data_IF_999141132800
#
_entry.id   IF_999141132800
#
_cell.length_a   1.000
_cell.length_b   1.000
_cell.length_c   1.000
_cell.angle_alpha   90.00
_cell.angle_beta   90.00
_cell.angle_gamma   90.00
#
_symmetry.space_group_name_H-M   'P 1'
#
loop_
_entity.id
_entity.type
_entity.pdbx_description
1 polymer ?
#
# COMPACT_ATOMS: atom_id res chain seq x y z
N UNK A 1 -26.36 21.80 -12.55
CA UNK A 1 -25.99 23.18 -12.23
C UNK A 1 -26.52 24.02 -13.37
N UNK A 2 -27.11 25.26 -13.60
CA UNK A 2 -27.57 25.55 -15.11
C UNK A 2 -26.98 26.85 -14.88
N UNK A 3 -26.95 27.81 -16.04
CA UNK A 3 -26.95 29.39 -16.08
C UNK A 3 -28.04 30.14 -15.20
N UNK A 4 -27.91 31.43 -15.12
CA UNK A 4 -28.90 32.55 -14.41
C UNK A 4 -29.42 33.05 -15.82
N UNK A 5 -30.93 32.86 -15.84
CA UNK A 5 -31.34 33.16 -16.76
C UNK A 5 -33.10 34.32 -16.63
N UNK A 6 -33.01 34.88 -15.56
CA UNK A 6 -33.81 36.11 -15.34
C UNK A 6 -33.79 37.09 -16.45
N UNK A 7 -34.61 37.50 -16.20
CA UNK A 7 -34.57 39.00 -17.49
C UNK A 7 -33.21 40.10 -16.88
N UNK A 8 -32.77 39.99 -15.71
CA UNK A 8 -31.86 40.78 -15.46
C UNK A 8 -30.42 40.13 -15.27
N UNK A 9 -30.18 38.98 -15.62
CA UNK A 9 -29.33 38.16 -15.88
C UNK A 9 -28.35 38.85 -17.10
N UNK A 10 -27.31 39.38 -17.24
CA UNK A 10 -26.42 39.68 -18.13
C UNK A 10 -25.92 38.70 -19.28
N UNK A 11 -26.52 39.26 -20.37
CA UNK A 11 -26.61 38.38 -21.66
C UNK A 11 -25.02 37.90 -22.25
N UNK A 12 -24.73 37.03 -22.69
CA UNK A 12 -23.73 36.90 -23.24
C UNK A 12 -21.97 37.16 -22.15
N UNK A 13 -22.24 37.36 -20.91
CA UNK A 13 -20.92 37.33 -20.16
C UNK A 13 -20.12 36.57 -20.17
N UNK A 14 -20.26 35.61 -20.56
CA UNK A 14 -18.99 34.14 -20.59
C UNK A 14 -18.53 33.52 -21.88
N UNK A 15 -19.16 34.36 -22.90
CA UNK A 15 -19.52 34.22 -24.31
C UNK A 15 -21.15 33.62 -24.99
N UNK A 16 -20.93 33.31 -26.25
CA UNK A 16 -22.43 33.10 -26.99
C UNK A 16 -23.34 32.60 -25.93
N UNK A 17 -24.97 32.86 -25.28
CA UNK A 17 -25.30 32.00 -24.77
C UNK A 17 -25.09 31.31 -23.61
N UNK A 18 -24.04 31.81 -22.83
CA UNK A 18 -23.57 31.84 -21.74
C UNK A 18 -23.48 32.81 -20.35
N UNK A 19 -25.24 33.02 -20.30
CA UNK A 19 -26.21 34.77 -19.26
C UNK A 19 -24.58 34.49 -18.14
N UNK A 20 -24.72 35.83 -17.33
CA UNK A 20 -23.83 35.32 -16.23
C UNK A 20 -24.75 36.95 -15.02
N UNK A 21 -24.40 36.93 -13.75
CA UNK A 21 -24.81 37.54 -12.77
C UNK A 21 -23.99 38.85 -12.96
N UNK A 22 -24.46 39.98 -12.78
CA UNK A 22 -24.36 41.71 -12.67
C UNK A 22 -24.68 42.43 -11.19
N UNK A 23 -23.84 43.31 -10.59
CA UNK A 23 -24.41 44.27 -9.77
C UNK A 23 -25.38 45.21 -10.46
N UNK A 24 -25.50 45.11 -11.61
CA UNK A 24 -26.02 46.13 -11.69
C UNK A 24 -25.21 47.62 -12.15
N UNK A 25 -25.74 48.82 -12.76
CA UNK A 25 -24.94 50.03 -13.08
C UNK A 25 -26.26 50.91 -12.82
N UNK A 26 -26.43 51.53 -11.75
CA UNK A 26 -27.57 52.72 -11.39
C UNK A 26 -26.90 53.88 -12.62
N UNK A 27 -25.94 54.27 -12.76
CA UNK A 27 -25.56 55.35 -14.01
C UNK A 27 -26.29 55.03 -15.48
N UNK A 28 -26.13 53.70 -15.62
CA UNK A 28 -26.82 53.03 -17.01
C UNK A 28 -28.35 52.70 -16.67
N UNK A 29 -28.77 52.89 -15.50
CA UNK A 29 -30.04 52.40 -14.99
C UNK A 29 -30.06 50.76 -15.94
N UNK A 30 -29.38 50.20 -15.34
CA UNK A 30 -28.79 48.97 -15.42
C UNK A 30 -29.38 47.95 -13.75
N UNK A 31 -30.23 46.96 -14.22
CA UNK A 31 -30.31 46.31 -13.18
C UNK A 31 -29.69 45.09 -12.22
N UNK A 32 -29.24 45.12 -11.22
CA UNK A 32 -28.80 43.93 -10.62
C UNK A 32 -29.66 42.72 -10.83
N UNK A 33 -28.85 41.79 -11.01
CA UNK A 33 -29.38 40.26 -11.31
C UNK A 33 -30.29 39.88 -10.59
N UNK A 34 -31.47 39.44 -10.32
CA UNK A 34 -32.50 39.23 -9.42
C UNK A 34 -32.59 37.42 -9.74
N UNK A 35 -32.67 36.91 -8.78
CA UNK A 35 -32.38 35.31 -8.27
C UNK A 35 -34.27 34.89 -8.40
N UNK A 36 -33.47 33.62 -9.06
CA UNK A 36 -34.71 32.97 -9.54
C UNK A 36 -34.80 31.36 -8.18
N UNK A 37 -36.02 30.85 -8.23
CA UNK A 37 -35.73 29.56 -7.63
C UNK A 37 -35.03 28.77 -8.40
N UNK A 38 -35.41 28.42 -9.28
CA UNK A 38 -34.92 27.53 -10.39
C UNK A 38 -33.08 27.36 -10.28
N UNK A 39 -32.21 28.32 -9.82
CA UNK A 39 -30.84 28.77 -9.70
C UNK A 39 -30.62 27.95 -8.23
N UNK A 40 -31.58 28.49 -7.17
CA UNK A 40 -31.76 28.09 -5.97
C UNK A 40 -31.55 26.62 -5.48
N UNK A 41 -32.70 26.36 -6.15
CA UNK A 41 -33.46 24.46 -6.26
C UNK A 41 -31.92 24.00 -6.56
N UNK A 42 -31.34 24.03 -8.17
CA UNK A 42 -29.99 23.82 -8.89
C UNK A 42 -28.63 23.93 -7.99
N UNK A 43 -28.38 25.20 -6.79
CA UNK A 43 -27.54 24.84 -6.05
C UNK A 43 -27.79 24.13 -5.02
N UNK A 44 -29.23 24.00 -4.36
CA UNK A 44 -29.11 22.59 -3.31
C UNK A 44 -29.02 21.47 -3.65
N UNK A 45 -30.20 21.42 -4.84
CA UNK A 45 -29.25 19.64 -5.10
C UNK A 45 -28.20 19.36 -5.51
N UNK A 46 -27.24 20.27 -6.22
CA UNK A 46 -25.89 19.61 -6.41
C UNK A 46 -25.52 19.38 -4.47
N UNK A 47 -25.92 20.34 -3.84
CA UNK A 47 -24.83 20.08 -2.34
C UNK A 47 -25.84 18.60 -2.00
N UNK A 48 -27.09 18.73 -1.76
CA UNK A 48 -27.85 17.70 -1.49
C UNK A 48 -27.35 16.17 -2.19
N UNK A 49 -27.34 16.26 -3.10
CA UNK A 49 -26.88 15.01 -4.01
C UNK A 49 -25.33 14.57 -3.32
N UNK A 50 -24.57 15.87 -3.39
CA UNK A 50 -23.34 14.97 -2.61
C UNK A 50 -23.22 14.64 -1.02
N UNK A 51 -24.09 15.08 -0.66
CA UNK A 51 -24.45 14.36 1.09
C UNK A 51 -25.33 13.25 0.80
N UNK A 52 -26.47 12.80 -0.16
CA UNK A 52 -26.66 11.89 -0.25
C UNK A 52 -26.11 11.03 -1.23
N UNK A 53 -24.79 11.19 -2.01
CA UNK A 53 -24.16 10.13 -2.06
C UNK A 53 -23.23 9.67 -1.22
N UNK A 54 -22.98 10.09 -0.36
CA UNK A 54 -22.29 9.66 1.31
C UNK A 54 -22.86 9.09 2.19
N UNK A 55 -24.26 8.77 1.66
CA UNK A 55 -25.25 8.50 2.25
C UNK A 55 -25.86 8.73 3.82
N UNK A 56 -25.56 9.55 3.91
CA UNK A 56 -26.06 10.92 5.19
C UNK A 56 -27.13 11.16 4.09
N UNK A 57 -28.65 11.13 5.70
CA UNK A 57 -29.38 11.89 5.24
C UNK A 57 -29.62 13.43 5.49
N UNK A 58 -30.16 13.92 4.91
CA UNK A 58 -30.33 15.85 4.94
C UNK A 58 -31.01 16.14 5.87
N UNK A 59 -31.01 17.18 6.99
CA UNK A 59 -31.21 17.83 8.17
C UNK A 59 -30.81 19.27 8.27
N UNK A 60 -32.18 19.80 8.08
CA UNK A 60 -32.10 21.50 7.79
C UNK A 60 -31.47 21.91 8.88
N UNK A 61 -31.63 21.40 10.24
CA UNK A 61 -30.51 21.69 11.25
C UNK A 61 -28.97 21.89 11.50
N UNK A 62 -28.66 20.95 10.31
CA UNK A 62 -27.37 20.65 10.25
C UNK A 62 -26.91 21.28 9.18
N UNK A 63 -25.64 22.27 9.22
CA UNK A 63 -25.01 22.86 8.66
C UNK A 63 -23.31 22.75 8.08
N UNK A 64 -23.10 21.13 8.37
CA UNK A 64 -22.08 20.54 8.28
C UNK A 64 -21.93 18.86 7.25
N UNK A 65 -22.94 19.23 6.88
CA UNK A 65 -23.49 17.88 6.45
C UNK A 65 -22.21 17.79 5.22
N UNK A 66 -22.76 18.71 4.37
CA UNK A 66 -21.63 18.82 2.67
C UNK A 66 -19.87 18.26 3.39
N UNK A 67 -19.37 19.05 4.30
CA UNK A 67 -18.13 18.40 5.28
C UNK A 67 -18.08 17.42 5.69
N UNK A 68 -18.91 16.75 5.93
CA UNK A 68 -19.17 15.13 6.67
C UNK A 68 -19.28 14.18 5.73
N UNK A 69 -19.76 14.79 4.42
CA UNK A 69 -19.71 14.03 3.43
C UNK A 69 -19.14 14.15 2.42
N UNK A 70 -17.69 15.08 2.42
CA UNK A 70 -16.17 15.14 1.51
C UNK A 70 -15.48 14.42 2.52
N UNK A 71 -15.79 14.25 3.94
CA UNK A 71 -14.78 13.42 4.43
C UNK A 71 -14.98 12.30 4.75
N UNK A 72 -16.37 11.91 4.07
CA UNK A 72 -16.89 10.07 4.07
C UNK A 72 -16.80 9.57 2.87
N UNK A 73 -16.33 10.38 1.79
CA UNK A 73 -16.59 9.81 0.28
C UNK A 73 -14.78 9.41 0.18
N UNK A 74 -14.22 10.30 0.95
CA UNK A 74 -12.55 10.71 0.57
C UNK A 74 -12.08 9.06 1.74
N UNK A 75 -12.51 9.32 2.60
CA UNK A 75 -12.29 8.18 3.55
C UNK A 75 -12.39 6.57 2.79
N UNK A 76 -13.95 6.61 2.20
CA UNK A 76 -13.92 5.35 1.75
C UNK A 76 -13.61 5.52 -0.01
N UNK A 77 -12.71 6.17 -0.55
CA UNK A 77 -11.94 5.68 -1.42
C UNK A 77 -10.52 5.68 -0.75
N UNK A 78 -9.59 5.87 0.01
CA UNK A 78 -8.83 5.86 0.32
C UNK A 78 -8.57 4.74 1.03
N UNK A 79 -9.86 3.91 1.69
CA UNK A 79 -9.59 2.39 2.49
C UNK A 79 -9.37 1.09 1.18
N UNK A 80 -9.03 1.49 0.30
CA UNK A 80 -8.69 0.42 -1.55
C UNK A 80 -6.86 1.10 -1.23
N UNK A 81 -6.18 1.97 -0.34
CA UNK A 81 -4.72 1.45 -0.56
C UNK A 81 -4.48 1.24 0.66
N UNK A 82 -3.27 0.66 0.43
CA UNK A 82 -2.65 0.00 1.40
C UNK A 82 -1.83 1.49 2.20
N UNK A 83 -2.07 1.41 3.83
CA UNK A 83 -1.55 2.37 4.78
C UNK A 83 0.02 2.03 5.37
N UNK A 84 0.69 3.02 4.91
CA UNK A 84 1.84 3.53 4.78
C UNK A 84 2.94 2.84 6.56
N UNK A 85 2.20 3.57 7.10
CA UNK A 85 2.14 3.15 8.63
C UNK A 85 1.78 1.48 8.94
N UNK A 86 1.32 0.95 8.41
CA UNK A 86 1.04 -1.28 8.55
C UNK A 86 2.20 -1.91 7.65
N UNK A 87 2.94 -1.06 7.12
CA UNK A 87 3.95 -1.67 6.67
C UNK A 87 3.52 -2.91 5.48
N UNK A 88 2.52 -3.13 5.68
CA UNK A 88 2.32 -4.33 4.40
C UNK A 88 1.27 -5.35 5.26
N UNK A 89 1.08 -5.02 6.45
CA UNK A 89 0.37 -6.30 7.27
C UNK A 89 -1.46 -5.87 6.94
N UNK A 90 -1.81 -5.00 6.39
CA UNK A 90 -3.16 -4.78 5.62
C UNK A 90 -3.42 -5.83 3.82
N UNK A 91 -1.93 -5.71 3.22
CA UNK A 91 -2.14 -7.01 2.47
C UNK A 91 -2.97 -8.04 2.33
N UNK A 92 -3.92 -8.05 1.57
CA UNK A 92 -5.11 -8.92 1.29
C UNK A 92 -4.60 -10.59 0.76
N UNK A 93 -3.69 -10.08 0.19
CA UNK A 93 -2.84 -11.36 -0.32
C UNK A 93 -1.15 -11.84 -0.14
N UNK A 94 -0.58 -11.38 1.02
CA UNK A 94 0.85 -11.79 1.15
C UNK A 94 1.71 -12.46 0.27
N UNK A 95 1.53 -14.27 0.29
CA UNK A 95 1.68 -14.61 -0.84
C UNK A 95 2.06 -14.07 -2.31
N UNK A 96 0.39 -14.32 -2.96
CA UNK A 96 0.61 -13.06 -4.27
C UNK A 96 1.42 -12.04 -3.83
N UNK A 97 1.54 -10.92 -3.50
CA UNK A 97 2.45 -9.88 -3.47
C UNK A 97 3.95 -10.17 -3.48
N UNK A 98 4.30 -10.86 -2.62
CA UNK A 98 5.77 -11.23 -2.66
C UNK A 98 6.10 -12.11 -3.74
N UNK A 99 5.31 -12.51 -4.69
CA UNK A 99 5.36 -13.19 -6.26
C UNK A 99 5.60 -12.06 -7.26
N UNK A 100 4.55 -11.11 -6.99
CA UNK A 100 4.49 -9.88 -7.94
C UNK A 100 5.86 -9.00 -7.69
N UNK A 101 6.20 -8.94 -6.55
CA UNK A 101 7.98 -7.97 -5.93
C UNK A 101 8.83 -9.16 -6.76
N UNK A 102 8.46 -10.24 -7.30
CA UNK A 102 9.59 -10.71 -7.84
C UNK A 102 10.57 -11.75 -6.25
N UNK A 103 10.10 -11.88 -5.24
CA UNK A 103 10.65 -12.40 -4.37
C UNK A 103 10.38 -14.07 -3.86
N UNK A 104 9.80 -14.66 -4.47
CA UNK A 104 9.38 -16.12 -4.57
C UNK A 104 10.76 -17.09 -4.46
N UNK A 105 11.50 -17.11 -5.14
CA UNK A 105 13.01 -17.45 -5.82
C UNK A 105 13.39 -17.64 -4.91
N UNK A 106 13.82 -15.81 -4.15
CA UNK A 106 14.68 -15.88 -3.37
C UNK A 106 14.08 -17.00 -1.68
N UNK A 107 12.77 -16.97 -1.51
CA UNK A 107 12.46 -17.55 -0.45
C UNK A 107 12.56 -18.79 -0.74
N UNK A 108 12.32 -19.87 -2.04
CA UNK A 108 12.68 -20.61 -2.01
C UNK A 108 14.28 -21.50 -1.45
N UNK A 109 15.11 -20.63 -2.55
CA UNK A 109 16.71 -20.57 -2.41
C UNK A 109 16.94 -20.47 -0.72
N UNK A 110 16.34 -19.15 0.20
CA UNK A 110 16.32 -19.11 1.35
C UNK A 110 16.27 -20.51 2.21
N UNK A 111 15.00 -21.38 2.04
CA UNK A 111 14.45 -22.43 2.59
C UNK A 111 15.39 -23.48 2.24
N UNK A 112 16.35 -23.53 1.36
CA UNK A 112 17.25 -24.86 0.97
C UNK A 112 18.61 -24.05 1.59
N UNK A 113 18.59 -23.70 1.91
CA UNK A 113 19.93 -22.87 2.07
C UNK A 113 20.65 -23.92 3.59
N UNK A 114 21.58 -23.92 4.11
CA UNK A 114 21.92 -24.93 5.46
C UNK A 114 22.03 -23.68 6.49
N UNK A 115 21.41 -23.98 7.67
CA UNK A 115 20.94 -22.85 8.67
C UNK A 115 21.81 -23.00 9.56
N UNK A 116 22.59 -22.20 10.35
CA UNK A 116 23.67 -21.89 11.09
C UNK A 116 23.61 -22.42 12.30
N UNK A 117 22.39 -22.27 12.80
CA UNK A 117 21.20 -22.75 14.01
C UNK A 117 21.41 -24.76 13.98
N UNK A 118 21.79 -25.08 13.42
CA UNK A 118 21.50 -26.79 13.03
C UNK A 118 22.80 -27.07 13.17
N UNK A 119 24.21 -26.34 13.02
CA UNK A 119 25.59 -26.69 12.97
C UNK A 119 25.87 -27.79 12.04
N UNK A 120 25.56 -27.81 10.37
CA UNK A 120 25.63 -29.04 9.32
C UNK A 120 24.30 -29.62 9.78
N UNK A 121 23.90 -29.95 11.06
CA UNK A 121 23.12 -31.31 11.24
C UNK A 121 21.69 -31.53 9.69
N UNK A 122 21.43 -30.35 9.10
CA UNK A 122 20.49 -30.06 8.43
C UNK A 122 21.41 -30.32 6.61
N UNK A 123 23.06 -30.75 6.64
CA UNK A 123 23.41 -31.22 5.67
C UNK A 123 22.70 -32.83 4.76
N UNK A 124 22.17 -32.58 3.80
CA UNK A 124 21.53 -33.41 3.49
C UNK A 124 22.66 -34.95 2.80
N UNK A 125 23.47 -34.56 2.47
CA UNK A 125 24.28 -35.64 2.34
C UNK A 125 25.79 -35.32 2.97
N UNK A 126 25.96 -35.82 4.26
CA UNK A 126 27.37 -35.31 5.34
C UNK A 126 28.36 -36.60 4.49
N UNK A 127 28.01 -37.31 3.91
CA UNK A 127 29.44 -38.27 2.86
C UNK A 127 29.81 -37.66 2.10
N UNK A 128 28.99 -36.98 1.59
CA UNK A 128 29.49 -36.24 0.09
C UNK A 128 30.05 -34.56 0.19
N UNK A 129 28.93 -34.10 1.16
CA UNK A 129 30.01 -33.74 1.45
C UNK A 129 31.44 -33.44 2.44
N UNK A 130 31.59 -34.20 3.25
CA UNK A 130 33.13 -34.65 3.29
C UNK A 130 34.09 -35.12 2.58
N UNK A 131 33.48 -35.54 1.71
CA UNK A 131 34.61 -35.65 0.10
C UNK A 131 34.61 -34.11 -0.73
N UNK A 132 33.32 -33.18 -0.40
CA UNK A 132 33.66 -31.84 -1.24
C UNK A 132 34.77 -30.91 -0.61
N UNK A 133 34.90 -31.35 0.90
CA UNK A 133 36.05 -30.93 1.51
C UNK A 133 36.86 -31.43 1.82
N UNK A 134 37.28 -32.28 0.87
CA UNK A 134 38.81 -33.30 1.08
C UNK A 134 38.82 -33.88 2.03
N UNK A 135 37.89 -34.17 3.21
CA UNK A 135 37.99 -34.90 4.35
C UNK A 135 38.14 -36.35 4.31
N UNK A 136 37.62 -37.01 3.14
CA UNK A 136 37.74 -38.36 2.51
C UNK A 136 38.37 -39.35 3.21
N UNK A 137 39.69 -39.03 3.07
CA UNK A 137 40.86 -40.02 2.86
C UNK A 137 41.61 -39.66 4.44
N UNK A 138 41.23 -38.57 4.99
CA UNK A 138 41.96 -38.36 6.25
C UNK A 138 40.94 -38.96 7.62
N UNK A 139 39.18 -39.20 6.72
CA UNK A 139 38.52 -39.97 8.13
C UNK A 139 38.33 -41.50 7.97
N UNK A 140 39.60 -42.23 6.56
CA UNK A 140 39.01 -43.08 6.30
C UNK A 140 39.67 -44.69 7.21
N UNK A 141 39.28 -45.37 7.71
CA UNK A 141 39.40 -46.15 8.75
C UNK A 141 40.44 -47.24 8.40
N UNK A 142 40.87 -47.45 7.28
CA UNK A 142 41.70 -48.03 6.62
C UNK A 142 43.05 -47.94 6.22
N UNK A 143 43.27 -46.21 6.76
CA UNK A 143 44.44 -45.69 6.58
C UNK A 143 44.44 -44.89 7.56
N UNK A 144 43.71 -44.75 8.90
CA UNK A 144 44.04 -44.27 10.09
C UNK A 144 45.44 -45.14 10.61
N UNK A 145 46.71 -44.45 11.05
CA UNK A 145 47.89 -44.84 11.72
C UNK A 145 47.11 -45.17 13.34
N UNK A 146 47.42 -46.56 13.51
CA UNK A 146 47.18 -47.25 14.71
C UNK A 146 48.49 -46.87 15.41
N UNK A 147 48.31 -45.53 16.22
CA UNK A 147 49.49 -45.24 17.48
C UNK A 147 49.66 -46.35 18.90
N UNK A 148 49.03 -47.27 18.82
CA UNK A 148 48.75 -48.41 19.75
C UNK A 148 48.23 -47.86 21.31
N UNK A 149 48.40 -48.30 22.10
CA UNK A 149 47.53 -48.41 23.42
C UNK A 149 48.69 -47.46 23.75
N UNK A 150 48.05 -46.00 24.63
CA UNK A 150 48.84 -45.16 25.08
C UNK A 150 49.87 -45.72 26.19
N UNK A 151 51.37 -45.53 26.04
CA UNK A 151 52.52 -45.63 26.30
C UNK A 151 53.01 -47.06 26.23
N UNK A 152 52.70 -47.40 25.00
CA UNK A 152 53.47 -48.67 24.90
C UNK A 152 53.75 -48.74 23.09
N UNK A 153 54.02 -47.39 23.12
CA UNK A 153 54.56 -47.05 21.30
C UNK A 153 55.85 -45.98 21.21
N UNK A 154 56.77 -46.20 19.84
CA UNK A 154 58.15 -45.26 20.35
C UNK A 154 58.02 -43.54 20.53
N UNK A 155 56.58 -43.29 20.50
CA UNK A 155 55.64 -42.02 20.76
C UNK A 155 55.43 -41.59 22.43
N UNK A 156 55.56 -42.62 23.68
CA UNK A 156 55.22 -42.31 24.67
C UNK A 156 55.23 -41.33 25.38
N UNK A 157 55.99 -39.83 24.73
CA UNK A 157 55.50 -38.68 25.33
C UNK A 157 56.36 -38.37 26.55
N UNK A 158 57.34 -39.35 27.08
CA UNK A 158 58.32 -39.45 27.47
C UNK A 158 59.52 -38.54 27.60
N UNK A 159 59.66 -38.07 26.29
CA UNK A 159 60.28 -37.11 25.70
C UNK A 159 59.88 -35.67 24.57
N UNK A 160 60.22 -34.81 25.83
CA UNK A 160 59.25 -33.49 25.28
C UNK A 160 59.87 -33.24 23.70
#
# INVERSE_FOLDING_TARGET
MHRIDTPTAQKDKFGQGKNGFTNGDPATGRRATDLNSDMWDAVQEEVCTVIEAAGIPLSKGEHTQLHAAIGRLIAEQVKTRLEKNQNGADIPNKPLFLQNVGLGETINRAADALQKSQNGADIPDKPRFVQNIGLKETLNPTKRVSIGNIGTGAFDGSTP
#
